data_IF_996074680531
#
_entry.id   IF_996074680531
#
_cell.length_a   1.000
_cell.length_b   1.000
_cell.length_c   1.000
_cell.angle_alpha   90.00
_cell.angle_beta   90.00
_cell.angle_gamma   90.00
#
_symmetry.space_group_name_H-M   'P 1'
#
loop_
_entity.id
_entity.type
_entity.pdbx_description
1 polymer ?
#
# COMPACT_ATOMS: atom_id res chain seq x y z
N UNK A 1 6.59 45.52 -8.54
CA UNK A 1 8.08 44.83 -9.08
C UNK A 1 8.76 44.36 -7.56
N UNK A 2 8.07 44.79 -6.07
CA UNK A 2 8.69 44.40 -5.13
C UNK A 2 8.03 42.77 -4.57
N UNK A 3 6.93 42.42 -4.50
CA UNK A 3 6.11 41.10 -4.22
C UNK A 3 6.96 40.07 -4.50
N UNK A 4 7.23 39.89 -5.83
CA UNK A 4 7.77 38.43 -6.57
C UNK A 4 9.33 38.25 -5.97
N UNK A 5 9.85 39.24 -5.11
CA UNK A 5 11.12 38.96 -4.42
C UNK A 5 11.21 38.16 -3.15
N UNK A 6 9.97 38.43 -2.31
CA UNK A 6 9.93 37.73 -1.46
C UNK A 6 9.23 36.52 -1.09
N UNK A 7 8.52 36.14 -2.47
CA UNK A 7 8.08 34.81 -2.66
C UNK A 7 9.62 34.09 -2.87
N UNK A 8 10.26 34.81 -3.75
CA UNK A 8 11.23 33.97 -4.32
C UNK A 8 11.95 33.42 -2.86
N UNK A 9 12.79 34.16 -2.08
CA UNK A 9 13.31 33.95 -0.72
C UNK A 9 12.63 32.93 -0.20
N UNK A 10 11.69 33.05 0.33
CA UNK A 10 10.33 31.61 0.95
C UNK A 10 10.78 30.56 0.04
N UNK A 11 10.52 30.28 -1.12
CA UNK A 11 10.64 29.26 -1.66
C UNK A 11 12.34 28.59 -1.61
N UNK A 12 13.16 29.37 -1.58
CA UNK A 12 14.76 29.50 -1.96
C UNK A 12 15.20 28.53 -0.35
N UNK A 13 14.18 29.66 0.52
CA UNK A 13 14.88 29.14 2.03
C UNK A 13 13.86 27.00 2.20
N UNK A 14 12.63 27.84 1.55
CA UNK A 14 11.75 26.42 2.31
C UNK A 14 13.01 24.57 1.57
N UNK A 15 13.19 25.04 0.26
CA UNK A 15 14.04 24.28 -0.90
C UNK A 15 14.77 23.48 0.19
N UNK A 16 15.87 24.91 0.58
CA UNK A 16 16.94 24.66 1.23
C UNK A 16 16.78 23.79 2.56
N UNK A 17 15.65 23.85 3.61
CA UNK A 17 15.22 22.86 4.39
C UNK A 17 15.11 21.87 3.48
N UNK A 18 14.01 21.69 3.05
CA UNK A 18 14.22 20.35 2.39
C UNK A 18 15.38 19.38 2.03
N UNK A 19 16.25 20.18 1.49
CA UNK A 19 17.29 19.81 1.10
C UNK A 19 17.83 19.19 2.22
N UNK A 20 18.25 19.90 3.77
CA UNK A 20 19.10 19.45 4.57
C UNK A 20 17.96 18.57 5.66
N UNK A 21 17.19 18.98 5.35
CA UNK A 21 15.89 17.39 6.04
C UNK A 21 16.66 16.05 5.13
N UNK A 22 16.16 16.33 3.89
CA UNK A 22 16.88 14.85 3.10
C UNK A 22 18.06 14.26 3.29
N UNK A 23 18.95 15.48 3.10
CA UNK A 23 20.58 15.13 3.55
C UNK A 23 20.52 14.53 4.92
N UNK A 24 19.97 15.32 5.87
CA UNK A 24 20.10 14.81 7.34
C UNK A 24 19.62 13.28 7.25
N UNK A 25 18.26 12.61 6.50
CA UNK A 25 17.80 11.39 6.77
C UNK A 25 18.36 10.47 6.13
N UNK A 26 19.54 10.64 5.02
CA UNK A 26 20.43 9.84 4.20
C UNK A 26 21.45 9.66 5.18
N UNK A 27 21.77 10.60 5.47
CA UNK A 27 22.54 10.27 6.59
C UNK A 27 22.40 8.94 7.80
N UNK A 28 21.33 9.39 8.32
CA UNK A 28 20.88 8.60 9.50
C UNK A 28 20.17 7.01 8.85
N UNK A 29 19.62 7.22 7.54
CA UNK A 29 19.55 5.65 6.66
C UNK A 29 20.78 5.25 6.21
N UNK A 30 22.33 5.74 6.49
CA UNK A 30 23.70 5.38 5.52
C UNK A 30 24.33 4.78 7.08
N UNK A 31 24.08 5.69 7.86
CA UNK A 31 24.44 5.19 9.41
C UNK A 31 24.12 3.58 9.94
N UNK A 32 23.06 3.67 9.41
CA UNK A 32 22.14 2.50 9.96
C UNK A 32 22.02 1.82 8.61
N UNK A 33 22.78 0.70 8.15
CA UNK A 33 22.47 0.04 6.76
C UNK A 33 21.85 -0.83 7.23
N UNK A 34 21.86 -1.49 8.37
CA UNK A 34 21.12 -2.90 8.79
C UNK A 34 19.41 -2.58 8.76
N UNK A 35 18.95 -1.11 9.41
CA UNK A 35 17.93 -1.27 9.18
C UNK A 35 17.24 -0.88 7.57
N UNK A 36 17.99 -0.69 6.93
CA UNK A 36 18.19 -0.30 5.23
C UNK A 36 17.51 -1.84 4.66
N UNK A 37 18.95 -2.63 5.03
CA UNK A 37 19.08 -3.56 4.50
C UNK A 37 17.20 -4.35 4.77
N UNK A 38 16.56 -4.73 6.16
CA UNK A 38 15.82 -5.37 6.72
C UNK A 38 14.51 -4.59 6.21
N UNK A 39 14.10 -2.86 6.02
CA UNK A 39 13.43 -2.42 5.14
C UNK A 39 13.14 -2.93 3.79
N UNK A 40 14.41 -3.07 3.08
CA UNK A 40 14.67 -3.98 1.42
C UNK A 40 13.66 -5.17 1.90
N UNK A 41 14.20 -6.00 2.71
CA UNK A 41 13.87 -7.32 2.89
C UNK A 41 11.94 -7.30 2.99
N UNK A 42 11.70 -6.47 4.05
CA UNK A 42 10.54 -6.15 4.14
C UNK A 42 9.41 -6.23 2.78
N UNK A 43 10.09 -5.04 2.03
CA UNK A 43 9.50 -4.26 0.66
C UNK A 43 9.43 -5.93 -0.04
N UNK A 44 10.36 -6.82 -0.31
CA UNK A 44 10.22 -7.79 -0.97
C UNK A 44 9.37 -8.86 -0.60
N UNK A 45 9.43 -9.25 1.16
CA UNK A 45 7.99 -10.14 1.82
C UNK A 45 6.46 -9.70 1.15
N UNK A 46 6.74 -8.52 1.63
CA UNK A 46 5.33 -7.41 1.07
C UNK A 46 5.11 -7.92 -0.27
N UNK A 47 6.01 -7.43 -1.12
CA UNK A 47 5.52 -7.58 -2.63
C UNK A 47 5.70 -9.24 -3.51
N UNK A 48 5.95 -10.44 -2.52
CA UNK A 48 6.71 -11.65 -2.64
C UNK A 48 5.03 -11.97 -2.47
N UNK A 49 4.39 -11.80 -1.28
CA UNK A 49 3.56 -11.63 -0.62
C UNK A 49 1.85 -11.54 -1.20
N UNK A 50 1.69 -10.59 -1.77
CA UNK A 50 0.93 -9.40 -2.62
C UNK A 50 0.87 -10.82 -4.31
N UNK A 51 2.08 -10.95 -5.01
CA UNK A 51 2.02 -12.07 -5.83
C UNK A 51 1.71 -13.20 -5.59
N UNK A 52 1.81 -14.01 -4.57
CA UNK A 52 1.58 -15.17 -3.93
C UNK A 52 -0.16 -15.55 -3.80
N UNK A 53 -0.71 -14.22 -3.79
CA UNK A 53 -2.25 -14.53 -3.02
C UNK A 53 -2.60 -15.27 -4.15
N UNK A 54 -2.89 -14.65 -5.36
CA UNK A 54 -3.86 -14.99 -6.21
C UNK A 54 -3.74 -16.49 -6.63
N UNK A 55 -1.84 -16.75 -7.17
CA UNK A 55 -2.04 -18.12 -7.36
C UNK A 55 -2.29 -19.27 -6.06
N UNK A 56 -2.27 -18.86 -4.81
CA UNK A 56 -2.48 -19.96 -4.15
C UNK A 56 -3.92 -19.50 -3.73
N UNK A 57 -5.04 -19.18 -4.32
CA UNK A 57 -6.11 -18.77 -4.01
C UNK A 57 -6.86 -19.43 -4.88
N UNK A 58 -6.25 -19.66 -6.63
CA UNK A 58 -6.22 -20.72 -7.39
C UNK A 58 -6.20 -21.96 -7.44
N UNK A 59 -5.02 -22.60 -6.53
CA UNK A 59 -4.68 -23.50 -6.00
C UNK A 59 -5.84 -23.98 -5.30
N UNK A 60 -5.87 -23.40 -4.14
CA UNK A 60 -7.18 -23.59 -3.32
C UNK A 60 -8.44 -23.53 -3.68
N UNK A 61 -8.98 -23.34 -5.03
CA UNK A 61 -9.89 -23.23 -5.32
C UNK A 61 -9.72 -24.81 -6.80
N UNK A 62 -8.52 -25.50 -6.73
CA UNK A 62 -8.85 -26.72 -7.19
C UNK A 62 -8.43 -26.36 -8.83
N UNK A 63 -7.86 -25.26 -9.20
CA UNK A 63 -8.11 -24.94 -11.17
C UNK A 63 -6.55 -24.98 -11.54
N UNK A 64 -6.97 -25.60 -12.55
CA UNK A 64 -5.33 -25.53 -13.27
C UNK A 64 -5.18 -23.87 -13.62
N UNK A 65 -4.07 -23.63 -13.78
CA UNK A 65 -3.54 -22.63 -14.39
C UNK A 65 -1.38 -22.79 -14.28
N UNK A 66 -1.59 -21.88 -15.25
CA UNK A 66 0.20 -21.86 -15.32
C UNK A 66 0.58 -20.29 -14.86
N UNK A 67 1.11 -20.85 -13.43
CA UNK A 67 2.16 -19.48 -13.14
C UNK A 67 2.29 -18.54 -13.36
N UNK A 68 3.60 -18.62 -14.18
CA UNK A 68 3.79 -17.62 -15.28
C UNK A 68 2.90 -16.79 -15.84
N UNK A 69 1.64 -17.33 -16.52
CA UNK A 69 0.80 -16.58 -16.93
C UNK A 69 -0.27 -15.87 -15.30
N UNK A 70 -0.46 -15.95 -14.59
CA UNK A 70 -0.92 -15.65 -13.35
C UNK A 70 -0.27 -14.29 -12.84
N UNK A 71 1.25 -14.63 -12.82
CA UNK A 71 1.94 -13.48 -12.36
C UNK A 71 1.98 -12.48 -13.09
N UNK A 72 1.72 -12.87 -14.73
CA UNK A 72 1.99 -11.79 -16.05
C UNK A 72 0.40 -10.60 -15.83
N UNK A 73 -0.73 -11.56 -15.39
CA UNK A 73 -1.82 -10.70 -14.94
C UNK A 73 -1.65 -9.64 -13.76
N UNK A 74 -1.14 -10.35 -12.75
CA UNK A 74 -0.90 -9.81 -11.74
C UNK A 74 -0.26 -8.59 -11.75
N UNK A 75 0.85 -8.43 -12.42
CA UNK A 75 1.92 -6.96 -12.89
C UNK A 75 1.04 -6.37 -13.78
N UNK A 76 0.16 -6.44 -14.18
CA UNK A 76 -0.55 -5.96 -15.77
C UNK A 76 -1.53 -5.23 -14.90
N UNK A 77 -2.41 -5.79 -13.91
CA UNK A 77 -3.06 -5.44 -12.77
C UNK A 77 -2.67 -4.42 -12.07
N UNK A 78 -1.57 -4.47 -11.07
CA UNK A 78 -0.79 -3.37 -9.87
C UNK A 78 0.21 -2.21 -11.01
N UNK A 79 -0.09 -2.51 -11.73
CA UNK A 79 0.31 -1.98 -13.11
C UNK A 79 -0.84 -0.05 -13.74
N UNK A 80 -2.00 -1.04 -13.84
CA UNK A 80 -3.06 -0.28 -14.21
C UNK A 80 -3.85 0.16 -12.90
N UNK A 81 -3.65 -0.42 -12.16
CA UNK A 81 -4.30 0.27 -10.77
C UNK A 81 -4.40 1.46 -9.97
N UNK A 82 -2.74 1.76 -10.12
CA UNK A 82 -2.62 3.72 -10.03
C UNK A 82 -3.64 4.54 -10.73
N UNK A 83 -3.57 4.21 -11.90
CA UNK A 83 -4.39 4.66 -12.66
C UNK A 83 -5.94 4.93 -12.73
N UNK A 84 -6.24 3.73 -12.12
CA UNK A 84 -7.32 3.83 -11.26
C UNK A 84 -8.50 4.95 -11.02
N UNK A 85 -8.99 5.57 -11.68
CA UNK A 85 -9.87 7.34 -10.49
C UNK A 85 -10.94 6.79 -9.37
N UNK A 86 -10.64 5.59 -9.07
CA UNK A 86 -11.73 6.10 -8.12
C UNK A 86 -11.28 5.28 -6.45
N UNK A 87 -11.23 6.68 -5.77
CA UNK A 87 -10.42 6.62 -4.22
C UNK A 87 -11.07 5.21 -3.73
N UNK A 88 -10.10 4.17 -3.54
CA UNK A 88 -10.75 3.38 -2.72
C UNK A 88 -10.47 2.02 -3.17
N UNK A 89 -10.79 2.60 -4.83
CA UNK A 89 -10.53 1.21 -5.29
C UNK A 89 -11.61 -0.24 -5.52
N UNK A 90 -12.36 -0.21 -5.14
CA UNK A 90 -13.31 -1.67 -4.81
C UNK A 90 -14.05 -1.77 -6.27
N UNK A 91 -15.28 -0.71 -6.67
CA UNK A 91 -15.61 -1.19 -8.18
C UNK A 91 -14.88 -1.54 -8.97
N UNK A 92 -14.06 -0.57 -9.73
CA UNK A 92 -12.97 -0.47 -10.84
C UNK A 92 -12.16 -1.48 -10.60
N UNK A 93 -11.51 -1.74 -9.69
CA UNK A 93 -10.34 -3.01 -9.17
C UNK A 93 -10.74 -4.47 -9.20
N UNK A 94 -12.08 -5.14 -8.39
CA UNK A 94 -12.95 -5.88 -8.56
C UNK A 94 -13.16 -6.17 -10.23
N UNK A 95 -14.03 -5.19 -10.84
CA UNK A 95 -14.06 -5.44 -12.52
C UNK A 95 -12.78 -5.92 -13.10
N UNK A 96 -11.48 -5.04 -12.78
CA UNK A 96 -10.70 -4.93 -13.41
C UNK A 96 -9.93 -6.20 -13.25
N UNK A 97 -9.88 -6.75 -12.26
CA UNK A 97 -9.00 -7.95 -11.40
C UNK A 97 -10.07 -9.00 -12.15
N UNK A 98 -11.24 -9.37 -11.92
CA UNK A 98 -12.39 -10.39 -12.79
C UNK A 98 -12.02 -10.51 -13.93
N UNK A 99 -12.16 -9.03 -14.79
CA UNK A 99 -11.89 -9.31 -16.74
C UNK A 99 -10.46 -9.96 -16.59
N UNK A 100 -9.25 -9.86 -15.41
CA UNK A 100 -7.73 -10.32 -16.39
C UNK A 100 -7.65 -11.85 -15.70
N UNK A 101 -8.71 -11.92 -15.30
CA UNK A 101 -8.52 -13.51 -14.34
C UNK A 101 -9.93 -14.36 -14.86
N UNK A 102 -10.83 -13.75 -15.50
CA UNK A 102 -11.75 -14.43 -16.33
C UNK A 102 -11.70 -15.53 -16.80
N UNK A 103 -9.99 -15.68 -18.09
CA UNK A 103 -9.79 -16.56 -18.40
C UNK A 103 -9.47 -18.07 -17.72
N UNK A 104 -8.85 -17.88 -16.35
CA UNK A 104 -8.15 -18.63 -15.49
C UNK A 104 -9.36 -19.21 -14.77
N UNK A 105 -10.34 -18.74 -14.09
CA UNK A 105 -11.62 -18.76 -13.54
C UNK A 105 -12.84 -18.71 -13.57
N UNK A 106 -13.37 -19.95 -13.93
CA UNK A 106 -14.77 -19.93 -14.28
C UNK A 106 -16.13 -18.74 -13.43
N UNK A 107 -17.12 -18.74 -14.43
CA UNK A 107 -17.74 -17.35 -14.25
C UNK A 107 -18.51 -17.39 -12.52
N UNK A 108 -19.16 -18.54 -12.38
CA UNK A 108 -19.49 -18.93 -11.47
C UNK A 108 -18.89 -19.04 -10.62
N UNK A 109 -17.26 -18.67 -10.21
CA UNK A 109 -16.00 -18.67 -9.06
C UNK A 109 -16.35 -17.28 -8.74
N UNK A 110 -15.90 -16.70 -10.70
CA UNK A 110 -14.85 -15.51 -10.38
C UNK A 110 -15.49 -14.53 -9.04
N UNK A 111 -16.97 -14.08 -8.94
CA UNK A 111 -17.13 -13.55 -8.02
C UNK A 111 -16.58 -13.53 -6.59
N UNK A 112 -16.80 -14.93 -6.49
CA UNK A 112 -16.04 -15.37 -4.71
C UNK A 112 -14.65 -15.19 -5.40
N UNK A 113 -13.84 -15.63 -5.90
CA UNK A 113 -12.39 -15.43 -6.29
C UNK A 113 -11.81 -14.00 -6.14
N UNK A 114 -12.41 -13.11 -6.49
CA UNK A 114 -11.96 -11.82 -6.62
C UNK A 114 -12.20 -10.67 -4.88
N UNK A 115 -13.71 -11.60 -4.54
CA UNK A 115 -13.96 -10.84 -2.94
C UNK A 115 -12.77 -12.04 -2.13
N UNK A 116 -12.63 -12.97 -2.40
CA UNK A 116 -11.77 -13.58 -1.33
C UNK A 116 -10.05 -12.98 -1.39
N UNK A 117 -9.74 -12.63 -2.71
CA UNK A 117 -8.94 -11.97 -2.69
C UNK A 117 -8.86 -10.40 -2.45
N UNK A 118 -9.81 -9.84 -2.34
CA UNK A 118 -10.12 -8.50 -1.46
C UNK A 118 -10.27 -8.90 -0.07
N UNK A 119 -10.73 -9.64 0.19
CA UNK A 119 -10.79 -9.54 1.87
C UNK A 119 -9.44 -10.10 2.31
N UNK A 120 -8.54 -10.63 1.49
CA UNK A 120 -7.49 -11.17 2.27
C UNK A 120 -6.15 -10.07 2.10
N UNK A 121 -5.86 -9.25 0.96
CA UNK A 121 -5.21 -8.39 0.86
C UNK A 121 -5.64 -6.62 1.05
N UNK A 122 -6.67 -6.55 1.21
CA UNK A 122 -7.45 -5.09 1.81
C UNK A 122 -8.13 -4.99 2.84
N UNK A 123 -9.09 -6.15 2.43
CA UNK A 123 -10.00 -5.94 4.26
C UNK A 123 -9.63 -6.05 5.48
N UNK A 124 -8.52 -7.30 5.58
CA UNK A 124 -7.69 -7.77 6.59
C UNK A 124 -7.04 -6.89 6.86
N UNK A 125 -6.00 -6.24 6.32
CA UNK A 125 -5.27 -4.97 6.43
C UNK A 125 -5.94 -3.69 7.17
N UNK A 126 -6.74 -3.42 6.49
CA UNK A 126 -7.98 -2.15 7.00
C UNK A 126 -8.76 -2.73 8.55
N UNK A 127 -8.89 -3.65 8.52
CA UNK A 127 -9.75 -3.97 9.63
C UNK A 127 -8.25 -3.69 10.69
N UNK A 128 -6.93 -4.60 10.77
CA UNK A 128 -5.91 -4.23 11.49
C UNK A 128 -5.54 -2.96 11.99
N UNK A 129 -5.50 -1.80 10.50
CA UNK A 129 -5.58 -0.52 11.00
C UNK A 129 -6.67 0.08 11.77
N UNK A 130 -7.53 0.09 11.33
CA UNK A 130 -8.38 0.84 12.28
C UNK A 130 -8.42 0.15 13.58
N UNK A 131 -8.02 -1.17 14.15
CA UNK A 131 -8.25 -1.99 15.64
C UNK A 131 -7.07 -0.56 16.08
N UNK A 132 -5.74 -0.61 15.67
CA UNK A 132 -4.73 0.19 15.84
C UNK A 132 -4.85 1.82 16.13
N UNK A 133 -5.21 1.77 15.17
CA UNK A 133 -6.11 3.21 14.84
C UNK A 133 -7.10 4.09 16.13
N UNK A 134 -7.95 3.25 16.49
CA UNK A 134 -8.85 2.95 17.65
C UNK A 134 -8.79 3.05 19.18
N UNK A 135 -6.90 1.97 19.33
CA UNK A 135 -6.38 2.12 20.23
C UNK A 135 -5.43 3.28 20.62
N UNK A 136 -4.81 4.15 19.90
CA UNK A 136 -3.79 5.24 19.67
C UNK A 136 -4.99 6.42 19.99
N UNK A 137 -5.97 6.26 19.53
CA UNK A 137 -6.79 7.58 19.63
C UNK A 137 -7.33 7.65 21.28
N UNK A 138 -7.54 6.21 21.55
CA UNK A 138 -7.83 5.92 23.63
C UNK A 138 -6.65 6.45 24.14
N UNK A 139 -5.94 6.24 23.73
CA UNK A 139 -4.57 6.44 24.63
C UNK A 139 -3.93 8.20 24.54
N UNK A 140 -4.17 8.63 23.65
CA UNK A 140 -3.93 9.98 23.42
C UNK A 140 -5.01 10.44 24.13
N UNK A 141 -6.53 10.42 24.46
CA UNK A 141 -7.15 11.36 24.73
C UNK A 141 -7.30 11.00 26.69
N UNK A 142 -6.58 9.62 26.91
CA UNK A 142 -6.24 9.09 27.95
C UNK A 142 -4.94 10.29 28.49
N UNK A 143 -3.95 10.45 27.88
CA UNK A 143 -2.91 11.12 27.81
C UNK A 143 -3.18 12.48 28.17
N UNK A 144 -3.82 13.15 27.31
CA UNK A 144 -4.53 14.36 27.30
C UNK A 144 -4.69 14.64 28.69
N UNK A 145 -5.94 13.65 29.47
CA UNK A 145 -7.00 14.08 30.42
C UNK A 145 -5.92 14.02 31.42
N UNK A 146 -4.93 13.28 31.68
CA UNK A 146 -4.02 12.73 32.93
C UNK A 146 -2.96 14.46 32.80
N UNK A 147 -3.11 15.05 31.62
CA UNK A 147 -1.94 16.61 31.81
C UNK A 147 -2.73 17.45 31.97
N UNK A 148 -4.47 17.48 31.81
CA UNK A 148 -5.32 18.52 32.30
C UNK A 148 -5.87 18.70 33.58
N UNK A 149 -5.16 17.25 34.19
CA UNK A 149 -4.91 17.01 36.13
C UNK A 149 -3.98 17.35 36.94
N UNK A 150 -2.86 17.33 36.08
CA UNK A 150 -2.55 18.41 36.55
C UNK A 150 -1.86 19.24 36.32
#
# INVERSE_FOLDING_TARGET
KFSKKETISHLLDRLILEIKEYHKSFYLLKENWIKLLLSTLYTIIFWGTLFLAAPLLLKGFNLNFNLSHVLVMQVIFYFILPFMPTPGGSGTAEAGFASLFSFFVPLHLLGIFVGTWRFIIFYFNLCIGAIVLLVEIKRLKKKKQEAEIK
#
